data_IF_880284693954
#
_entry.id   IF_880284693954
#
_cell.length_a   1.000
_cell.length_b   1.000
_cell.length_c   1.000
_cell.angle_alpha   90.00
_cell.angle_beta   90.00
_cell.angle_gamma   90.00
#
_symmetry.space_group_name_H-M   'P 1'
#
loop_
_entity.id
_entity.type
_entity.pdbx_description
1 polymer ?
#
# COMPACT_ATOMS: atom_id res chain seq x y z
N UNK A 1 -9.20 16.58 -10.04
CA UNK A 1 -10.12 15.58 -9.81
C UNK A 1 -9.52 14.43 -9.86
N UNK A 2 -9.09 13.71 -8.98
CA UNK A 2 -8.60 12.19 -9.11
C UNK A 2 -9.31 11.23 -10.30
N UNK A 3 -8.41 11.05 -10.97
CA UNK A 3 -9.06 10.12 -12.11
C UNK A 3 -9.32 8.48 -11.55
N UNK A 4 -9.25 8.08 -10.14
CA UNK A 4 -9.21 7.26 -9.31
C UNK A 4 -10.74 6.85 -8.80
N UNK A 5 -11.17 8.23 -8.72
CA UNK A 5 -12.35 8.31 -8.04
C UNK A 5 -13.72 7.83 -8.65
N UNK A 6 -13.60 7.92 -10.21
CA UNK A 6 -14.47 7.84 -11.18
C UNK A 6 -15.66 6.53 -10.64
N UNK A 7 -14.42 5.13 -10.47
CA UNK A 7 -14.99 3.65 -11.42
C UNK A 7 -14.59 2.52 -10.41
N UNK A 8 -13.23 2.79 -9.72
CA UNK A 8 -12.61 2.08 -8.26
C UNK A 8 -12.86 2.57 -7.29
N UNK A 9 -14.35 2.51 -6.73
CA UNK A 9 -14.52 1.84 -5.40
C UNK A 9 -14.33 0.59 -5.04
N UNK A 10 -13.57 0.42 -4.65
CA UNK A 10 -12.85 -1.18 -3.99
C UNK A 10 -13.76 -1.09 -2.77
N UNK A 11 -14.99 -1.99 -2.53
CA UNK A 11 -15.93 -1.96 -1.40
C UNK A 11 -14.81 -2.55 -0.34
N UNK A 12 -14.14 -3.51 -0.44
CA UNK A 12 -13.14 -3.77 0.79
C UNK A 12 -11.10 -3.38 0.25
N UNK A 13 -10.63 -3.41 1.66
CA UNK A 13 -9.80 -3.07 1.36
C UNK A 13 -8.89 -4.95 1.31
N UNK A 14 -7.45 -4.83 1.13
CA UNK A 14 -6.56 -6.14 0.87
C UNK A 14 -6.81 -7.11 1.75
N UNK A 15 -6.86 -6.48 3.44
CA UNK A 15 -7.15 -7.49 4.39
C UNK A 15 -9.02 -7.59 4.51
N UNK A 16 -9.84 -7.16 3.59
CA UNK A 16 -11.04 -7.23 3.58
C UNK A 16 -12.24 -6.76 4.20
N UNK A 17 -11.59 -5.71 4.97
CA UNK A 17 -12.28 -4.49 5.61
C UNK A 17 -13.21 -3.83 4.55
N UNK A 18 -14.45 -3.52 5.31
CA UNK A 18 -15.27 -2.82 4.52
C UNK A 18 -14.88 -1.34 4.49
N UNK A 19 -14.46 -0.48 2.91
CA UNK A 19 -14.11 1.14 3.25
C UNK A 19 -15.32 1.71 3.55
N UNK A 20 -16.29 1.70 3.73
CA UNK A 20 -17.15 2.33 4.64
C UNK A 20 -17.13 2.24 5.79
N UNK A 21 -16.54 1.44 6.38
CA UNK A 21 -16.23 1.54 8.00
C UNK A 21 -14.95 2.61 8.04
N UNK A 22 -14.28 2.10 7.55
CA UNK A 22 -12.81 3.02 7.47
C UNK A 22 -12.73 4.32 7.36
N UNK A 23 -13.59 4.93 6.04
CA UNK A 23 -13.67 6.62 5.89
C UNK A 23 -14.20 6.73 7.05
N UNK A 24 -15.18 6.60 7.91
CA UNK A 24 -15.85 7.18 9.49
C UNK A 24 -14.80 6.86 10.15
N UNK A 25 -13.87 6.31 10.00
CA UNK A 25 -12.41 6.44 11.70
C UNK A 25 -12.39 7.72 11.53
N UNK A 26 -12.07 7.79 12.85
CA UNK A 26 -11.14 8.96 13.42
C UNK A 26 -9.98 9.38 13.53
N UNK A 27 -9.29 10.08 12.77
CA UNK A 27 -7.49 10.09 12.62
C UNK A 27 -6.94 9.53 11.89
N UNK A 28 -5.63 9.41 11.46
CA UNK A 28 -5.21 9.54 10.49
C UNK A 28 -6.12 8.80 9.11
N UNK A 29 -6.00 7.10 9.45
CA UNK A 29 -6.83 6.43 8.28
C UNK A 29 -8.09 7.12 7.82
N UNK A 30 -8.85 7.40 8.63
CA UNK A 30 -10.27 8.21 7.90
C UNK A 30 -9.81 9.69 7.32
N UNK A 31 -8.92 10.61 8.22
CA UNK A 31 -8.61 11.37 7.15
C UNK A 31 -7.66 11.51 5.53
N UNK A 32 -6.96 10.23 5.73
CA UNK A 32 -6.38 10.04 4.42
C UNK A 32 -7.32 9.58 3.34
N UNK A 33 -7.87 8.22 3.70
CA UNK A 33 -9.30 7.73 3.08
C UNK A 33 -10.12 9.48 2.43
N UNK A 34 -10.41 10.29 3.38
CA UNK A 34 -11.57 11.48 2.66
C UNK A 34 -10.82 12.62 1.90
N UNK A 35 -9.37 12.32 2.70
CA UNK A 35 -8.47 13.44 1.25
C UNK A 35 -7.74 12.72 -0.13
N UNK A 36 -7.01 11.69 0.18
CA UNK A 36 -6.48 10.72 -1.19
C UNK A 36 -7.39 9.85 -1.71
N UNK A 37 -8.16 9.29 -0.78
CA UNK A 37 -9.10 7.99 -1.45
C UNK A 37 -8.39 6.79 -0.61
N UNK A 38 -6.75 6.97 -0.16
CA UNK A 38 -6.07 5.70 0.49
C UNK A 38 -6.21 6.04 1.83
N UNK A 39 -6.08 4.85 2.49
CA UNK A 39 -5.49 5.21 4.02
C UNK A 39 -3.97 5.42 4.36
N UNK A 40 -3.18 4.90 3.01
CA UNK A 40 -1.66 4.74 3.73
C UNK A 40 -1.33 6.01 2.85
N UNK A 41 -2.06 6.94 1.98
CA UNK A 41 -1.76 8.24 1.39
C UNK A 41 -2.01 9.28 1.84
N UNK A 42 -0.72 10.29 2.85
CA UNK A 42 -2.14 11.28 3.52
C UNK A 42 -1.16 12.63 2.62
N UNK A 43 -1.11 13.29 3.35
CA UNK A 43 -0.39 15.11 2.92
C UNK A 43 0.42 15.18 3.90
N UNK A 44 1.66 14.76 3.47
CA UNK A 44 2.78 15.56 4.37
C UNK A 44 2.67 16.69 4.96
N UNK A 45 1.94 18.12 4.57
CA UNK A 45 1.65 18.60 5.05
C UNK A 45 0.95 19.14 6.08
N UNK A 46 0.17 18.24 6.28
CA UNK A 46 -1.23 17.95 7.30
C UNK A 46 -1.00 16.73 7.86
N UNK A 47 0.19 15.93 8.27
CA UNK A 47 1.06 15.14 9.11
C UNK A 47 0.64 13.85 8.87
N UNK A 48 0.30 13.71 7.34
CA UNK A 48 -0.31 12.34 6.50
C UNK A 48 1.31 11.85 5.75
N UNK A 49 1.86 10.94 6.38
CA UNK A 49 3.31 10.26 5.90
C UNK A 49 2.95 9.73 4.58
N UNK A 50 3.48 9.49 4.04
CA UNK A 50 3.92 8.12 3.11
C UNK A 50 5.16 7.38 3.59
N UNK A 51 4.81 6.21 3.76
CA UNK A 51 6.25 5.19 4.14
C UNK A 51 6.72 4.28 3.41
N UNK A 52 7.11 4.53 2.87
CA UNK A 52 7.57 3.35 1.60
C UNK A 52 8.34 2.24 1.98
N UNK A 53 7.55 0.98 2.25
CA UNK A 53 8.44 -0.19 2.47
C UNK A 53 7.75 -1.42 1.12
N UNK A 54 8.34 -2.72 1.77
CA UNK A 54 8.44 -3.80 1.04
C UNK A 54 7.88 -4.22 2.02
N UNK A 55 6.54 -5.25 1.80
CA UNK A 55 6.00 -6.26 2.78
C UNK A 55 6.68 -7.44 1.87
N UNK A 56 8.03 -8.23 2.96
CA UNK A 56 8.38 -9.52 3.08
C UNK A 56 7.33 -10.58 3.61
N UNK A 57 6.44 -10.40 4.54
CA UNK A 57 5.62 -10.99 4.90
C UNK A 57 4.70 -11.18 5.71
N UNK A 58 3.47 -12.01 5.76
CA UNK A 58 2.14 -11.71 5.90
C UNK A 58 1.92 -12.52 7.29
N UNK A 59 2.07 -11.69 8.61
CA UNK A 59 1.57 -12.69 10.02
C UNK A 59 0.17 -12.87 10.06
N UNK A 60 -0.04 -13.84 10.85
CA UNK A 60 -2.19 -13.89 11.27
C UNK A 60 -1.62 -12.68 12.65
N UNK A 61 -2.83 -11.94 13.30
CA UNK A 61 -3.00 -10.88 13.89
C UNK A 61 -2.73 -11.87 15.06
N UNK A 62 -1.68 -11.29 15.98
CA UNK A 62 -1.50 -11.95 17.10
C UNK A 62 -0.22 -12.73 16.93
N UNK A 63 0.39 -13.11 15.80
CA UNK A 63 1.61 -13.85 15.95
C UNK A 63 2.89 -13.08 15.95
N UNK A 64 3.73 -13.54 16.80
CA UNK A 64 4.76 -12.70 16.32
C UNK A 64 6.17 -13.51 15.96
N UNK A 65 6.66 -13.12 14.73
CA UNK A 65 7.90 -14.14 14.19
C UNK A 65 8.83 -13.82 14.24
N UNK A 66 9.93 -13.82 15.66
CA UNK A 66 11.19 -13.64 15.62
C UNK A 66 12.18 -13.91 14.53
N UNK A 67 12.35 -12.39 13.50
CA UNK A 67 13.40 -12.12 12.48
C UNK A 67 14.60 -12.35 13.14
N UNK A 68 15.27 -13.75 12.60
CA UNK A 68 16.61 -14.71 12.74
C UNK A 68 17.68 -13.91 11.95
N UNK A 69 17.98 -12.29 12.40
CA UNK A 69 19.00 -11.56 11.25
C UNK A 69 20.09 -12.34 10.36
N UNK A 70 20.81 -13.65 11.07
CA UNK A 70 22.18 -13.83 10.45
C UNK A 70 21.26 -14.63 8.71
N UNK A 71 20.52 -15.30 8.77
CA UNK A 71 19.53 -15.97 7.72
C UNK A 71 19.12 -15.07 6.71
N UNK A 72 19.43 -13.80 6.94
CA UNK A 72 18.53 -12.00 6.16
C UNK A 72 20.05 -12.24 4.84
N UNK A 73 19.46 -12.07 3.59
CA UNK A 73 20.40 -11.11 2.24
C UNK A 73 20.58 -9.64 3.15
N UNK A 74 22.21 -9.62 3.10
CA UNK A 74 22.59 -8.49 3.52
C UNK A 74 21.72 -6.89 3.41
N UNK A 75 21.53 -5.84 3.51
CA UNK A 75 20.46 -5.35 3.10
C UNK A 75 21.25 -4.35 1.65
N UNK A 76 22.37 -4.58 1.53
CA UNK A 76 22.89 -4.14 0.22
C UNK A 76 22.70 -4.90 -0.78
N UNK A 77 21.91 -5.84 -0.48
CA UNK A 77 21.28 -7.02 -1.64
C UNK A 77 20.24 -6.33 -2.30
N UNK A 78 19.35 -5.78 -1.49
CA UNK A 78 18.15 -4.90 -1.45
C UNK A 78 18.01 -3.85 -2.32
N UNK A 79 19.32 -3.56 -2.97
CA UNK A 79 19.81 -2.26 -3.62
C UNK A 79 19.23 -2.28 -5.35
N UNK A 80 18.36 -1.37 -5.53
CA UNK A 80 18.06 -1.38 -6.98
C UNK A 80 17.45 -0.08 -7.46
N UNK A 81 17.18 0.06 -8.53
CA UNK A 81 16.81 1.27 -9.58
C UNK A 81 14.89 1.02 -9.97
N UNK A 82 14.48 1.38 -9.32
CA UNK A 82 12.91 1.31 -9.83
C UNK A 82 12.82 2.40 -11.40
N UNK A 83 12.57 1.27 -12.53
CA UNK A 83 12.92 2.44 -13.80
C UNK A 83 10.74 2.43 -13.93
N UNK A 84 10.19 1.91 -13.84
CA UNK A 84 8.71 1.92 -14.14
C UNK A 84 8.00 2.08 -12.01
N UNK A 85 6.53 2.71 -12.64
CA UNK A 85 5.58 2.28 -11.84
C UNK A 85 4.55 1.45 -12.36
N UNK A 86 4.28 1.02 -12.10
CA UNK A 86 3.10 -0.19 -12.56
C UNK A 86 1.86 -0.37 -12.20
N UNK A 87 0.54 -0.37 -12.55
CA UNK A 87 -0.46 -0.31 -12.16
C UNK A 87 -1.12 -1.34 -12.47
N UNK A 88 -1.88 -2.46 -11.36
CA UNK A 88 -1.85 -3.65 -10.73
C UNK A 88 -3.42 -3.90 -10.94
N UNK A 89 -3.84 -5.09 -10.54
CA UNK A 89 -5.08 -5.85 -10.26
C UNK A 89 -4.55 -6.46 -8.83
N UNK A 90 -5.08 -6.12 -8.05
CA UNK A 90 -4.66 -7.13 -6.33
C UNK A 90 -5.96 -8.17 -6.59
N UNK A 91 -5.12 -9.04 -6.25
CA UNK A 91 -5.88 -10.37 -5.45
C UNK A 91 -5.95 -10.54 -3.90
N UNK A 92 -6.00 -11.39 -3.51
CA UNK A 92 -6.08 -11.87 -2.07
C UNK A 92 -4.60 -11.33 -1.54
N UNK A 93 -4.70 -11.06 -0.35
CA UNK A 93 -3.73 -10.68 0.25
C UNK A 93 -2.73 -9.83 -0.12
N UNK A 94 -3.16 -8.71 -0.92
CA UNK A 94 -2.24 -7.87 -1.95
C UNK A 94 -1.96 -8.09 -2.82
N UNK A 95 -1.58 -9.41 -3.38
CA UNK A 95 -0.93 -10.02 -4.44
C UNK A 95 -1.56 -9.70 -5.73
N UNK A 96 -0.20 -9.05 -6.74
CA UNK A 96 -0.45 -8.64 -7.91
C UNK A 96 -0.83 -9.57 -8.82
N UNK A 97 -2.13 -9.31 -9.19
CA UNK A 97 -2.59 -10.87 -10.04
C UNK A 97 -2.62 -10.55 -11.69
N UNK A 98 -2.79 -9.42 -11.85
CA UNK A 98 -2.55 -8.61 -13.29
C UNK A 98 -2.37 -7.10 -13.51
N UNK A 99 -1.03 -7.31 -14.63
CA UNK A 99 -0.63 -5.85 -14.49
C UNK A 99 -1.57 -5.02 -15.99
N UNK A 100 -1.89 -4.18 -15.43
CA UNK A 100 -3.27 -2.72 -16.15
C UNK A 100 -2.09 -2.15 -17.25
N UNK A 101 -1.20 -1.81 -16.71
CA UNK A 101 -0.55 -0.43 -17.16
C UNK A 101 1.64 -0.18 -16.61
N UNK A 102 1.92 0.27 -17.27
CA UNK A 102 2.98 0.38 -16.53
C UNK A 102 3.49 2.29 -17.24
N UNK A 103 4.10 2.98 -16.54
CA UNK A 103 4.55 4.35 -16.56
C UNK A 103 6.33 4.32 -16.18
N UNK A 104 7.08 4.50 -17.28
CA UNK A 104 8.39 4.49 -17.17
C UNK A 104 8.57 5.89 -16.68
N UNK A 105 9.37 5.81 -15.78
CA UNK A 105 10.25 7.04 -14.68
C UNK A 105 11.69 7.22 -15.75
N UNK A 106 11.39 8.67 -16.09
CA UNK A 106 12.27 9.15 -16.85
C UNK A 106 13.16 9.48 -16.02
N UNK A 107 14.79 8.94 -16.60
CA UNK A 107 16.08 9.15 -16.12
C UNK A 107 16.42 10.21 -15.21
#
# INVERSE_FOLDING_TARGET
MNPLRGNLLLERDPAGHPFSELIHRSGRIGDNIRHTGFDAVGDPGRGGAFAPHVTINWFDLGTSVKMNAPDWPPISDLTGRFVALGIFVLGPYGTCVQRLAALELSA
#
